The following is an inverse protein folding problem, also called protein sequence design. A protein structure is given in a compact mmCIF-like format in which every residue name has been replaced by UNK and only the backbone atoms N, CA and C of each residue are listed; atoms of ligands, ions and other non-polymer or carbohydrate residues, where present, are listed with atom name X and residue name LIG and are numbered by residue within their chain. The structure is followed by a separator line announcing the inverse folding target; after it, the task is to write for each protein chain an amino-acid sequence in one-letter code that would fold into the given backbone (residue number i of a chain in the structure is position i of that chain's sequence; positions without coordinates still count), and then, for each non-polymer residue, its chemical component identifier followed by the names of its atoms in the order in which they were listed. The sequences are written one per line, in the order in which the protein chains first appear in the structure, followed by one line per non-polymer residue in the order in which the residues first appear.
data_IF_154269714523
#
_entry.id   IF_154269714523
#
_cell.length_a   1.000
_cell.length_b   1.000
_cell.length_c   1.000
_cell.angle_alpha   90.00
_cell.angle_beta   90.00
_cell.angle_gamma   90.00
#
_symmetry.space_group_name_H-M   'P 1'
#
loop_
_entity.id
_entity.type
_entity.pdbx_description
1 polymer ?
#
# COMPACT_ATOMS: atom_id res chain seq x y z
N UNK A 1 11.04 2.73 -20.44
CA UNK A 1 10.60 4.30 -20.78
C UNK A 1 9.80 4.06 -21.96
N UNK A 2 9.11 3.17 -22.74
CA UNK A 2 8.16 3.22 -23.81
C UNK A 2 6.94 3.98 -23.08
N UNK A 3 6.00 3.06 -22.40
CA UNK A 3 5.29 3.62 -21.41
C UNK A 3 5.23 4.44 -20.84
N UNK A 4 6.03 5.66 -20.41
CA UNK A 4 6.01 6.73 -19.85
C UNK A 4 4.95 7.93 -20.40
N UNK A 5 5.93 8.09 -21.74
CA UNK A 5 3.85 9.25 -22.61
C UNK A 5 2.48 8.91 -21.62
N UNK A 6 2.53 7.32 -21.32
CA UNK A 6 0.96 7.11 -21.05
C UNK A 6 0.70 6.73 -20.01
N UNK A 7 1.62 6.31 -19.66
CA UNK A 7 1.54 5.87 -17.53
C UNK A 7 1.25 7.15 -16.72
N UNK A 8 0.76 7.45 -16.02
CA UNK A 8 1.08 8.21 -15.05
C UNK A 8 0.96 7.85 -13.34
N UNK A 9 0.65 6.34 -13.37
CA UNK A 9 1.06 5.56 -11.96
C UNK A 9 0.69 4.40 -12.49
N UNK A 10 2.16 3.37 -11.45
CA UNK A 10 1.86 2.00 -11.59
C UNK A 10 1.78 1.72 -10.20
N UNK A 11 0.57 0.20 -9.88
CA UNK A 11 0.91 -0.38 -9.24
C UNK A 11 0.99 -1.78 -9.17
N UNK A 12 2.19 -1.74 -8.15
CA UNK A 12 3.24 -2.94 -8.54
C UNK A 12 2.67 -3.86 -7.21
N UNK A 13 2.90 -5.17 -7.30
CA UNK A 13 2.18 -6.23 -6.25
C UNK A 13 3.97 -6.53 -5.46
N UNK A 14 4.00 -6.43 -4.41
CA UNK A 14 5.42 -6.94 -3.73
C UNK A 14 4.21 -8.22 -2.82
N UNK A 15 4.71 -8.95 -3.17
CA UNK A 15 3.94 -10.59 -2.95
C UNK A 15 4.62 -11.40 -1.40
N UNK A 16 6.26 -11.04 -1.64
CA UNK A 16 6.59 -11.44 -0.07
C UNK A 16 8.30 -10.65 -0.23
N UNK A 17 9.08 -10.75 0.60
CA UNK A 17 10.42 -10.25 1.02
C UNK A 17 10.98 -11.63 1.30
N UNK A 18 10.58 -12.63 0.36
CA UNK A 18 11.60 -13.84 0.77
C UNK A 18 11.68 -14.39 -0.84
N UNK A 19 12.93 -14.81 -1.64
CA UNK A 19 13.31 -14.73 -2.80
C UNK A 19 12.91 -16.29 -3.19
N UNK A 20 13.09 -16.99 -2.22
CA UNK A 20 12.03 -18.51 -2.09
C UNK A 20 10.56 -18.39 -2.10
N UNK A 21 10.35 -17.99 -2.17
CA UNK A 21 8.89 -17.25 -2.41
C UNK A 21 8.46 -17.16 -3.13
N UNK A 22 9.12 -16.31 -3.94
CA UNK A 22 9.06 -15.78 -5.25
C UNK A 22 9.07 -16.64 -6.28
N UNK A 23 10.16 -17.42 -6.42
CA UNK A 23 11.00 -18.64 -6.81
C UNK A 23 9.91 -19.48 -7.19
N UNK A 24 8.90 -19.94 -5.92
CA UNK A 24 7.71 -20.33 -6.35
C UNK A 24 6.27 -20.01 -6.95
N UNK A 25 6.28 -19.11 -6.73
CA UNK A 25 5.35 -17.87 -7.96
C UNK A 25 5.76 -17.55 -9.26
N UNK A 26 7.26 -18.05 -9.40
CA UNK A 26 7.63 -17.91 -10.69
C UNK A 26 8.27 -16.72 -10.95
N UNK A 27 8.37 -15.81 -10.18
CA UNK A 27 8.97 -14.36 -10.12
C UNK A 27 10.65 -14.38 -9.39
N UNK A 28 11.47 -13.46 -9.40
CA UNK A 28 12.36 -13.12 -8.61
C UNK A 28 12.31 -11.42 -7.84
N UNK A 29 12.29 -11.87 -6.28
CA UNK A 29 11.90 -10.69 -5.52
C UNK A 29 13.29 -9.61 -6.08
N UNK A 30 14.39 -9.81 -6.62
CA UNK A 30 15.30 -8.77 -6.94
C UNK A 30 14.97 -7.74 -8.08
N UNK A 31 14.29 -8.66 -9.21
CA UNK A 31 13.76 -7.48 -10.19
C UNK A 31 12.78 -6.92 -9.73
N UNK A 32 11.53 -7.03 -8.34
CA UNK A 32 10.60 -6.93 -8.21
C UNK A 32 11.23 -5.35 -7.49
N UNK A 33 12.06 -5.70 -6.50
CA UNK A 33 12.56 -4.84 -5.55
C UNK A 33 13.29 -3.53 -6.77
N UNK A 34 14.23 -4.25 -7.76
CA UNK A 34 14.66 -2.82 -8.73
C UNK A 34 13.62 -2.62 -9.57
N UNK A 35 12.18 -2.90 -10.45
CA UNK A 35 11.70 -2.03 -10.69
C UNK A 35 10.82 -1.11 -9.52
N UNK A 36 10.73 -1.34 -8.36
CA UNK A 36 10.11 -0.07 -7.65
C UNK A 36 11.21 0.81 -7.40
N UNK A 37 12.16 0.62 -7.26
CA UNK A 37 13.26 1.46 -6.98
C UNK A 37 13.08 2.97 -8.93
N UNK A 38 13.11 1.67 -9.76
CA UNK A 38 13.30 2.14 -11.00
C UNK A 38 12.02 2.92 -11.56
N UNK A 39 10.89 2.79 -11.74
CA UNK A 39 9.63 3.37 -11.27
C UNK A 39 9.34 4.74 -10.75
N UNK A 40 10.17 4.58 -9.37
CA UNK A 40 10.05 5.82 -8.22
C UNK A 40 11.02 6.74 -9.63
N UNK A 41 12.36 6.60 -9.29
CA UNK A 41 13.29 6.97 -9.98
C UNK A 41 12.82 7.56 -11.16
N UNK A 42 12.16 7.31 -11.85
CA UNK A 42 11.44 8.14 -13.46
C UNK A 42 10.35 9.02 -13.09
N UNK A 43 9.78 9.00 -11.77
CA UNK A 43 8.98 10.00 -11.45
C UNK A 43 7.48 9.69 -11.67
N UNK A 44 7.19 8.54 -11.73
CA UNK A 44 5.90 7.80 -11.93
C UNK A 44 5.24 7.68 -10.57
N UNK A 45 4.21 8.10 -10.42
CA UNK A 45 3.51 7.43 -9.11
C UNK A 45 3.50 6.11 -9.16
N UNK A 46 3.47 5.48 -7.83
CA UNK A 46 4.07 4.45 -7.34
C UNK A 46 3.07 3.98 -6.00
N UNK A 47 2.15 2.88 -6.34
CA UNK A 47 1.76 2.36 -4.75
C UNK A 47 1.81 0.87 -5.26
N UNK A 48 2.23 0.19 -3.68
CA UNK A 48 2.40 -0.81 -3.40
C UNK A 48 1.48 -1.84 -2.86
N UNK A 49 1.16 -3.20 -3.52
CA UNK A 49 0.43 -3.94 -2.88
C UNK A 49 0.95 -5.41 -2.42
N UNK A 50 0.92 -5.60 -1.33
CA UNK A 50 0.79 -6.92 -0.66
C UNK A 50 -0.17 -7.52 -0.16
N UNK A 51 -0.20 -8.88 -0.66
CA UNK A 51 -1.65 -9.28 -0.33
C UNK A 51 -1.27 -10.45 0.98
N UNK A 52 -1.79 -10.17 2.72
CA UNK A 52 -1.49 -10.84 3.44
C UNK A 52 -1.75 -12.05 3.37
N UNK A 53 -0.99 -12.69 3.29
CA UNK A 53 -1.53 -14.71 3.32
C UNK A 53 -0.91 -15.72 4.54
N UNK A 54 -1.85 -15.77 5.55
CA UNK A 54 -1.21 -16.61 6.52
C UNK A 54 -0.42 -17.67 6.65
N UNK A 55 0.47 -17.68 7.26
CA UNK A 55 1.34 -18.59 7.43
C UNK A 55 2.19 -18.74 6.57
N UNK A 56 2.31 -17.32 5.27
CA UNK A 56 3.14 -17.59 4.02
C UNK A 56 4.15 -16.34 4.33
N UNK A 57 3.55 -15.00 4.26
CA UNK A 57 4.26 -13.63 3.76
C UNK A 57 3.86 -12.63 5.52
N UNK A 58 3.09 -12.88 6.53
CA UNK A 58 2.37 -12.27 7.44
C UNK A 58 3.00 -12.50 9.01
N UNK A 59 4.24 -12.57 8.98
CA UNK A 59 5.33 -12.88 9.76
C UNK A 59 5.36 -11.09 9.98
N UNK A 60 5.83 -11.08 11.39
CA UNK A 60 6.16 -9.62 12.15
C UNK A 60 7.68 -9.13 11.36
N UNK A 61 8.80 -10.17 11.12
CA UNK A 61 9.54 -9.87 10.32
C UNK A 61 9.65 -9.13 8.80
N UNK A 62 8.68 -10.21 8.12
CA UNK A 62 8.74 -9.87 7.10
C UNK A 62 7.75 -8.77 6.39
N UNK A 63 6.90 -8.31 7.32
CA UNK A 63 5.83 -6.89 7.68
C UNK A 63 7.50 -5.98 7.90
N UNK A 64 8.55 -5.87 8.57
CA UNK A 64 9.11 -4.81 8.93
C UNK A 64 9.71 -5.04 7.63
N UNK A 65 10.19 -6.00 7.03
CA UNK A 65 11.23 -5.97 5.67
C UNK A 65 10.53 -5.33 4.84
N UNK A 66 9.71 -5.45 4.39
CA UNK A 66 8.38 -4.89 3.40
C UNK A 66 8.53 -3.40 3.85
N UNK A 67 8.05 -3.09 4.65
CA UNK A 67 7.69 -1.80 5.08
C UNK A 67 8.75 -0.74 5.61
N UNK A 68 10.30 -1.78 5.83
CA UNK A 68 11.76 -0.85 5.66
C UNK A 68 12.05 -0.44 4.48
N UNK A 69 12.04 -0.99 3.53
CA UNK A 69 12.49 -1.39 2.66
C UNK A 69 11.41 -0.21 1.48
N UNK A 70 10.18 -0.16 1.37
CA UNK A 70 9.57 0.90 1.02
C UNK A 70 9.33 2.10 1.27
N UNK A 71 9.90 2.71 3.07
CA UNK A 71 9.88 3.41 3.27
C UNK A 71 11.48 4.06 2.96
N UNK A 72 12.45 3.10 2.57
CA UNK A 72 13.59 3.37 2.23
C UNK A 72 13.46 3.81 0.55
N UNK A 73 12.65 3.15 -0.04
CA UNK A 73 12.46 4.42 -1.68
C UNK A 73 12.01 5.44 -1.20
N UNK A 74 10.60 5.51 -0.53
CA UNK A 74 10.34 6.94 -0.07
C UNK A 74 9.17 6.91 0.66
N UNK A 75 9.00 7.94 1.71
CA UNK A 75 7.97 7.39 2.68
C UNK A 75 6.27 7.76 2.11
N UNK A 76 5.96 8.37 0.83
CA UNK A 76 5.01 8.69 0.29
C UNK A 76 4.66 7.79 -0.55
N UNK A 77 5.51 6.92 -0.74
CA UNK A 77 4.85 5.28 -1.57
C UNK A 77 3.60 5.23 -0.65
N UNK A 78 2.27 4.92 -1.36
CA UNK A 78 0.90 4.31 -0.81
C UNK A 78 1.37 2.50 -0.36
N UNK A 79 1.46 2.01 0.83
CA UNK A 79 1.22 0.03 1.00
C UNK A 79 -0.17 0.52 1.23
N UNK A 80 -0.64 -0.95 0.35
CA UNK A 80 -1.90 -1.68 0.43
C UNK A 80 -1.62 -2.60 1.07
N UNK A 81 -1.98 -3.30 1.91
CA UNK A 81 -2.08 -4.66 2.83
C UNK A 81 -3.40 -5.08 2.55
N UNK A 82 -3.94 -6.43 1.70
CA UNK A 82 -5.14 -6.65 1.68
C UNK A 82 -4.83 -7.65 1.96
N UNK A 83 -6.41 -8.59 2.64
CA UNK A 83 -6.48 -9.65 2.89
C UNK A 83 -6.88 -10.46 1.95
N UNK A 84 -6.00 -12.05 2.22
CA UNK A 84 -6.18 -13.20 1.83
C UNK A 84 -7.56 -13.66 1.82
N UNK A 85 -8.63 -14.36 0.74
CA UNK A 85 -9.34 -15.36 0.82
C UNK A 85 -9.01 -16.68 0.40
N UNK A 86 -9.69 -17.78 0.89
CA UNK A 86 -8.89 -18.81 0.39
C UNK A 86 -9.82 -19.13 -0.70
N UNK A 87 -8.82 -19.84 -2.42
CA UNK A 87 -9.08 -19.83 -3.41
C UNK A 87 -8.81 -20.62 -4.14
N UNK A 88 -9.00 -21.81 -5.03
CA UNK A 88 -8.36 -22.09 -6.19
C UNK A 88 -7.36 -23.22 -5.91
N UNK A 89 -6.14 -23.13 -5.19
CA UNK A 89 -5.20 -23.91 -5.15
C UNK A 89 -4.71 -23.99 -4.12
N UNK A 90 -4.91 -22.60 -3.39
CA UNK A 90 -4.81 -22.50 -1.73
C UNK A 90 -5.98 -22.24 -1.00
N UNK A 91 -6.32 -23.32 -0.75
CA UNK A 91 -7.41 -23.67 0.09
C UNK A 91 -7.09 -24.22 1.51
N UNK A 92 -6.10 -24.56 1.91
CA UNK A 92 -5.49 -25.14 3.02
C UNK A 92 -5.25 -23.96 3.93
N UNK A 93 -5.16 -22.85 3.74
CA UNK A 93 -5.29 -21.61 4.55
C UNK A 93 -6.11 -21.38 5.05
N UNK A 94 -6.17 -20.29 6.87
CA UNK A 94 -7.46 -19.57 6.24
C UNK A 94 -7.51 -18.31 5.61
N UNK A 95 -8.15 -17.86 5.50
CA UNK A 95 -8.61 -16.11 5.55
C UNK A 95 -7.73 -15.45 6.17
N UNK A 96 -7.23 -14.04 5.89
CA UNK A 96 -6.23 -13.28 6.52
C UNK A 96 -7.10 -12.63 7.88
N UNK A 97 -6.45 -12.78 8.93
CA UNK A 97 -7.83 -12.01 10.30
C UNK A 97 -7.28 -10.58 9.94
N UNK A 98 -8.34 -9.72 10.53
CA UNK A 98 -8.19 -8.19 11.01
C UNK A 98 -7.00 -7.87 11.24
N UNK A 99 -6.59 -8.35 12.61
CA UNK A 99 -5.46 -7.90 13.18
C UNK A 99 -4.23 -7.94 12.27
N UNK A 100 -3.99 -9.04 11.32
CA UNK A 100 -3.30 -9.12 10.57
C UNK A 100 -2.49 -8.20 10.23
N UNK A 101 -4.07 -6.91 9.24
CA UNK A 101 -3.57 -5.99 8.59
C UNK A 101 -3.37 -4.94 9.42
N UNK A 102 -3.92 -5.11 10.39
CA UNK A 102 -3.64 -3.71 11.43
C UNK A 102 -2.38 -4.21 12.17
N UNK A 103 -1.30 -4.91 12.88
CA UNK A 103 -0.30 -5.61 12.80
C UNK A 103 0.40 -4.41 11.02
N UNK A 104 0.43 -5.17 10.17
CA UNK A 104 1.13 -4.70 9.30
C UNK A 104 0.89 -3.18 8.97
N UNK A 105 -0.29 -2.51 9.16
CA UNK A 105 -0.43 -1.23 9.32
C UNK A 105 0.66 -0.25 10.31
N UNK A 106 1.11 -1.29 11.52
CA UNK A 106 1.29 -0.68 12.52
C UNK A 106 3.13 -0.26 12.30
N UNK A 107 3.51 -1.94 11.46
CA UNK A 107 4.55 -1.83 10.84
C UNK A 107 4.94 -0.73 9.45
N UNK A 108 3.80 -0.87 8.91
CA UNK A 108 4.71 0.66 7.84
C UNK A 108 4.27 2.19 8.35
N UNK A 109 3.49 2.05 9.78
CA UNK A 109 3.65 3.13 10.40
C UNK A 109 4.98 3.81 10.99
N UNK A 110 5.25 2.79 11.83
CA UNK A 110 6.70 2.44 12.72
C UNK A 110 7.79 2.70 11.39
N UNK A 111 8.02 1.99 10.18
CA UNK A 111 9.18 2.36 9.45
C UNK A 111 9.00 3.58 8.90
N UNK A 112 7.84 5.05 8.95
CA UNK A 112 7.88 5.96 8.75
C UNK A 112 6.87 6.14 7.70
N UNK A 113 6.63 5.14 6.65
CA UNK A 113 5.18 5.15 5.65
C UNK A 113 4.21 6.00 6.07
N UNK A 114 3.96 7.47 5.10
CA UNK A 114 2.63 8.27 5.29
C UNK A 114 1.67 7.51 5.54
N UNK A 115 0.88 6.74 3.97
CA UNK A 115 0.22 5.97 3.62
C UNK A 115 0.15 4.51 3.39
N UNK A 116 -0.96 3.93 4.65
CA UNK A 116 -1.09 2.57 4.67
C UNK A 116 -2.51 2.17 4.70
N UNK A 117 -2.67 1.68 3.56
CA UNK A 117 -4.10 1.04 3.62
C UNK A 117 -4.33 -0.15 3.78
N UNK A 118 -5.11 -0.61 4.73
CA UNK A 118 -5.93 -2.12 4.80
C UNK A 118 -7.10 -2.25 4.06
N UNK A 119 -7.49 -3.21 3.04
CA UNK A 119 -8.30 -3.52 2.17
C UNK A 119 -9.09 -5.07 2.14
N UNK A 120 -9.65 -5.20 1.06
CA UNK A 120 -10.04 -6.43 1.41
C UNK A 120 -11.65 -6.88 2.25
N UNK A 121 -11.18 -6.23 3.49
CA UNK A 121 -12.24 -6.08 4.43
C UNK A 121 -13.44 -4.88 4.71
N UNK A 122 -13.95 -4.76 3.99
CA UNK A 122 -14.41 -3.06 4.52
C UNK A 122 -14.97 -3.03 5.24
N UNK A 123 -14.74 -1.87 6.14
CA UNK A 123 -15.35 -1.29 7.58
C UNK A 123 -15.04 -2.17 8.53
N UNK A 124 -13.94 -2.93 8.66
CA UNK A 124 -14.00 -4.20 9.46
C UNK A 124 -12.48 -3.39 10.01
N UNK A 125 -11.60 -2.74 9.05
CA UNK A 125 -10.23 -2.56 9.44
C UNK A 125 -9.89 -1.06 9.87
N UNK A 126 -10.77 -0.75 11.40
CA UNK A 126 -10.98 0.62 11.80
C UNK A 126 -10.99 1.74 10.63
N UNK A 127 -9.88 2.97 10.84
CA UNK A 127 -10.21 4.24 10.07
C UNK A 127 -8.52 3.83 9.06
N UNK A 128 -8.34 2.37 8.73
CA UNK A 128 -7.10 2.16 7.88
C UNK A 128 -7.77 2.02 6.56
N UNK A 129 -8.91 2.48 6.45
CA UNK A 129 -9.07 2.51 4.81
C UNK A 129 -9.18 3.73 4.19
N UNK A 130 -9.19 4.71 5.27
CA UNK A 130 -8.96 6.03 5.17
C UNK A 130 -7.55 6.90 4.90
N UNK A 131 -7.63 8.56 4.16
CA UNK A 131 -6.89 8.87 3.78
C UNK A 131 -6.58 10.11 4.74
N UNK A 132 -5.62 10.25 6.04
CA UNK A 132 -5.04 11.10 6.64
C UNK A 132 -3.83 11.99 5.92
N UNK A 133 -4.21 13.70 6.15
CA UNK A 133 -2.89 14.68 6.39
C UNK A 133 -1.81 14.48 7.22
N UNK A 134 -0.78 13.45 5.92
CA UNK A 134 0.63 13.49 6.61
C UNK A 134 1.19 14.22 7.90
N UNK A 135 0.86 15.45 8.23
CA UNK A 135 1.42 16.31 8.74
C UNK A 135 0.21 16.59 10.43
N UNK A 136 -0.65 16.91 9.87
CA UNK A 136 -1.73 17.08 10.82
C UNK A 136 -2.84 16.28 11.06
N UNK A 137 -2.62 14.94 10.63
CA UNK A 137 -3.80 14.08 10.77
C UNK A 137 -5.39 14.23 10.67
N UNK A 138 -6.10 15.28 9.71
CA UNK A 138 -6.89 15.94 9.43
C UNK A 138 -7.55 14.85 8.32
N UNK A 139 -8.38 13.84 8.82
CA UNK A 139 -9.09 12.90 7.89
C UNK A 139 -9.33 13.89 6.23
N UNK A 140 -8.51 13.30 5.37
CA UNK A 140 -8.77 14.14 3.63
C UNK A 140 -9.65 13.48 2.88
N UNK A 141 -9.54 11.79 2.87
CA UNK A 141 -10.68 11.11 1.98
C UNK A 141 -11.25 9.82 3.47
N UNK A 142 -12.64 9.72 2.98
CA UNK A 142 -12.91 8.73 3.50
C UNK A 142 -13.48 7.63 3.04
N UNK A 143 -13.28 6.91 2.85
CA UNK A 143 -13.66 5.29 2.46
C UNK A 143 -13.95 3.94 3.19
N UNK A 144 -14.76 3.38 2.72
CA UNK A 144 -15.35 1.92 3.23
C UNK A 144 -15.33 1.07 2.11
N UNK A 145 -14.39 -0.31 1.77
CA UNK A 145 -13.51 -0.39 0.64
C UNK A 145 -13.52 0.15 -0.59
N UNK A 146 -14.19 0.11 -1.90
CA UNK A 146 -14.02 1.28 -3.01
C UNK A 146 -14.97 2.32 -3.02
N UNK A 147 -15.65 2.07 -1.83
CA UNK A 147 -16.55 3.72 -2.15
C UNK A 147 -16.16 4.73 -1.01
N UNK A 148 -15.86 5.62 -2.12
CA UNK A 148 -15.77 7.24 -1.40
C UNK A 148 -17.04 7.56 -0.81
N UNK A 149 -16.70 7.87 0.42
CA UNK A 149 -17.92 8.38 1.34
C UNK A 149 -17.85 9.81 0.88
N UNK A 150 -16.70 10.83 1.71
CA UNK A 150 -15.92 12.06 1.39
C UNK A 150 -14.75 12.57 1.06
N UNK A 151 -14.44 13.69 0.13
CA UNK A 151 -13.57 14.51 -0.08
C UNK A 151 -13.02 15.54 0.84
N UNK A 152 -12.27 16.01 1.27
CA UNK A 152 -12.08 17.00 1.99
C UNK A 152 -10.49 17.63 1.59
N UNK A 153 -10.45 17.66 0.78
CA UNK A 153 -8.97 18.24 -0.13
C UNK A 153 -9.59 19.51 -0.99
N UNK A 154 -8.48 20.06 -0.67
CA UNK A 154 -8.82 21.58 -1.79
C UNK A 154 -7.67 21.20 -2.81
N UNK A 155 -8.06 20.71 -4.01
CA UNK A 155 -7.43 20.10 -5.29
C UNK A 155 -6.19 18.95 -4.03
N UNK A 156 -4.87 19.26 -3.93
CA UNK A 156 -3.97 18.65 -3.89
C UNK A 156 -3.56 19.59 -2.14
N UNK A 157 -4.14 20.28 -1.85
CA UNK A 157 -3.99 20.68 -0.40
C UNK A 157 -5.03 20.24 0.64
N UNK A 158 -4.25 20.09 1.46
CA UNK A 158 -4.82 19.89 3.03
C UNK A 158 -5.83 20.93 3.37
N UNK A 159 -7.02 21.26 3.87
CA UNK A 159 -7.70 21.93 4.17
C UNK A 159 -7.48 23.11 6.00
N UNK A 160 -6.76 22.08 6.43
CA UNK A 160 -6.40 22.54 8.04
C UNK A 160 -4.76 23.26 8.21
N UNK A 161 -3.95 22.39 7.24
CA UNK A 161 -2.10 22.82 7.58
C UNK A 161 -2.17 23.36 6.04
N UNK A 162 -2.67 23.49 4.74
CA UNK A 162 -2.65 24.17 3.54
C UNK A 162 -1.37 23.60 3.06
N UNK A 163 -0.86 22.37 4.03
CA UNK A 163 0.53 21.37 2.83
C UNK A 163 -0.05 20.56 1.54
N UNK A 164 0.71 20.69 0.45
CA UNK A 164 0.89 19.32 -0.49
C UNK A 164 0.89 18.01 0.05
N UNK A 165 -0.37 17.37 -0.13
CA UNK A 165 -0.76 16.26 -0.08
C UNK A 165 0.00 14.94 -1.04
N UNK A 166 0.92 14.13 -0.94
CA UNK A 166 1.69 13.28 -1.55
C UNK A 166 0.51 12.44 -2.16
N UNK A 167 0.45 12.45 -3.62
CA UNK A 167 -0.65 12.07 -4.46
C UNK A 167 -0.89 12.23 -6.13
N UNK A 168 -1.83 11.23 -6.87
CA UNK A 168 -2.68 12.14 -7.96
C UNK A 168 -3.99 12.50 -7.62
N UNK A 169 -3.98 13.65 -7.50
CA UNK A 169 -5.27 14.58 -7.18
C UNK A 169 -5.93 15.06 -8.59
N UNK A 170 -7.05 14.76 -8.42
CA UNK A 170 -7.62 15.04 -9.91
C UNK A 170 -8.32 16.34 -9.80
N UNK A 171 -7.70 17.58 -10.25
CA UNK A 171 -8.23 18.96 -10.15
C UNK A 171 -9.63 18.58 -10.54
N UNK A 172 -10.93 19.13 -9.64
CA UNK A 172 -12.20 18.73 -9.73
C UNK A 172 -12.52 18.99 -11.12
N UNK A 173 -13.62 19.00 -11.84
CA UNK A 173 -14.21 19.05 -13.25
C UNK A 173 -15.31 20.47 -12.36
#
# INVERSE_FOLDING_TARGET
EYLRPWVVLFKIDLKSFSEKEYRRLGGSLSAVLETIQTVHAMGIWLELVTLLVPDYNDSDSELAEVAEFIAGVSPTIPWHVTAFHPDYKMRDRGRTPVDTLLRASQHGKKAGLQFVYAGNLPGQVENTENTYCPRCQQLLVERRGFQVLSIQLKGDLCPSCNISVPGRWINSF
#
